data_IF_757930559043
#
_entry.id   IF_757930559043
#
_cell.length_a   1.000
_cell.length_b   1.000
_cell.length_c   1.000
_cell.angle_alpha   90.00
_cell.angle_beta   90.00
_cell.angle_gamma   90.00
#
_symmetry.space_group_name_H-M   'P 1'
#
loop_
_entity.id
_entity.type
_entity.pdbx_description
1 polymer ?
#
# COMPACT_ATOMS: atom_id res chain seq x y z
N UNK A 1 5.85 2.01 -23.33
CA UNK A 1 4.43 2.21 -23.68
C UNK A 1 5.23 3.33 -25.04
N UNK A 2 5.46 4.94 -24.58
CA UNK A 2 6.12 5.85 -25.28
C UNK A 2 6.70 5.95 -26.25
N UNK A 3 7.82 4.26 -26.42
CA UNK A 3 9.05 4.13 -27.27
C UNK A 3 9.77 6.13 -27.35
N UNK A 4 9.95 6.10 -29.21
CA UNK A 4 10.51 6.97 -29.49
C UNK A 4 10.12 8.12 -29.54
N UNK A 5 8.34 8.49 -29.31
CA UNK A 5 7.82 8.92 -29.26
C UNK A 5 6.70 9.52 -30.11
N UNK A 6 7.24 8.99 -31.74
CA UNK A 6 6.27 8.88 -32.87
C UNK A 6 4.85 8.87 -33.07
N UNK A 7 4.51 7.72 -32.18
CA UNK A 7 2.68 7.88 -31.65
C UNK A 7 2.36 8.81 -31.38
N UNK A 8 3.18 10.16 -30.65
CA UNK A 8 2.65 10.87 -29.97
C UNK A 8 2.74 11.59 -30.64
N UNK A 9 3.39 12.02 -31.92
CA UNK A 9 3.73 12.76 -32.97
C UNK A 9 5.11 13.90 -32.15
N UNK A 10 5.59 13.62 -31.31
CA UNK A 10 6.78 13.89 -30.53
C UNK A 10 8.07 13.23 -30.60
N UNK A 11 8.96 14.07 -30.52
CA UNK A 11 10.69 12.90 -29.94
C UNK A 11 11.00 12.46 -28.83
N UNK A 12 11.30 11.57 -28.26
CA UNK A 12 11.50 11.70 -26.85
C UNK A 12 13.04 10.83 -26.63
N UNK A 13 13.71 11.31 -25.82
CA UNK A 13 14.93 11.17 -25.51
C UNK A 13 15.09 10.43 -24.58
N UNK A 14 15.87 9.74 -24.07
CA UNK A 14 15.84 8.76 -21.99
C UNK A 14 17.19 8.70 -21.73
N UNK A 15 17.12 9.33 -20.74
CA UNK A 15 18.12 9.53 -19.91
C UNK A 15 18.11 8.34 -18.65
N UNK A 16 18.88 7.80 -18.56
CA UNK A 16 18.63 6.71 -17.30
C UNK A 16 20.17 7.18 -16.56
N UNK A 17 19.64 7.44 -14.94
CA UNK A 17 20.65 8.01 -14.00
C UNK A 17 21.55 6.14 -13.30
N UNK A 18 22.49 6.45 -13.27
CA UNK A 18 23.37 5.89 -12.76
C UNK A 18 23.13 5.76 -11.01
N UNK A 19 23.68 4.38 -9.90
CA UNK A 19 23.73 4.55 -8.99
C UNK A 19 24.36 5.37 -8.43
N UNK A 20 24.77 6.42 -7.52
CA UNK A 20 23.37 6.56 -6.73
C UNK A 20 22.57 7.63 -7.58
N UNK A 21 21.27 8.21 -6.84
CA UNK A 21 20.73 8.90 -7.69
C UNK A 21 21.06 10.25 -7.37
N UNK A 22 20.62 11.22 -8.63
CA UNK A 22 20.84 12.38 -8.84
C UNK A 22 20.38 13.84 -7.84
N UNK A 23 18.95 13.16 -7.80
CA UNK A 23 17.85 14.08 -7.34
C UNK A 23 17.20 14.95 -8.16
N UNK A 24 15.90 15.20 -8.08
CA UNK A 24 15.16 16.44 -8.86
C UNK A 24 16.17 17.57 -9.71
N UNK A 25 16.96 18.27 -9.04
CA UNK A 25 17.71 19.25 -10.60
C UNK A 25 18.86 18.65 -10.59
N UNK A 26 19.38 17.53 -10.42
CA UNK A 26 20.70 16.99 -10.52
C UNK A 26 20.57 15.64 -11.88
N UNK A 27 19.57 15.69 -11.85
CA UNK A 27 18.71 14.58 -13.12
C UNK A 27 18.70 15.21 -14.61
N UNK A 28 18.00 16.80 -14.28
CA UNK A 28 18.54 17.41 -15.38
C UNK A 28 19.75 18.38 -15.87
N UNK A 29 20.40 18.50 -14.57
CA UNK A 29 21.68 18.61 -14.87
C UNK A 29 22.21 17.88 -15.34
N UNK A 30 22.41 16.90 -15.23
CA UNK A 30 22.54 15.63 -15.98
C UNK A 30 22.49 15.44 -17.58
N UNK A 31 21.64 16.42 -18.32
CA UNK A 31 21.17 16.28 -19.55
C UNK A 31 21.26 17.50 -20.16
N UNK A 32 22.04 18.42 -19.34
CA UNK A 32 22.15 20.06 -19.47
C UNK A 32 22.32 20.42 -21.18
N UNK A 33 22.97 19.69 -22.05
CA UNK A 33 23.68 19.73 -23.40
C UNK A 33 22.60 19.00 -24.27
N UNK A 34 21.68 19.13 -24.09
CA UNK A 34 19.90 18.37 -24.59
C UNK A 34 19.59 20.14 -24.59
N UNK A 35 19.96 20.63 -23.84
CA UNK A 35 18.65 22.14 -23.03
C UNK A 35 18.89 23.26 -23.41
N UNK A 36 19.44 23.58 -25.06
CA UNK A 36 19.72 25.21 -25.57
C UNK A 36 18.54 26.21 -25.19
N UNK A 37 17.53 26.21 -25.34
CA UNK A 37 16.42 27.32 -25.23
C UNK A 37 15.76 27.12 -23.94
N UNK A 38 14.78 27.88 -23.80
CA UNK A 38 14.27 27.85 -22.52
C UNK A 38 13.16 26.31 -22.53
N UNK A 39 13.38 25.94 -21.27
CA UNK A 39 12.80 24.57 -21.28
C UNK A 39 11.45 24.35 -20.18
N UNK A 40 10.74 23.15 -20.13
CA UNK A 40 9.63 23.05 -19.10
C UNK A 40 10.25 21.50 -18.53
N UNK A 41 10.37 21.37 -16.93
CA UNK A 41 10.25 21.00 -16.63
C UNK A 41 9.21 20.15 -15.95
N UNK A 42 8.10 18.72 -15.89
CA UNK A 42 6.91 18.52 -15.20
C UNK A 42 7.54 17.43 -14.31
N UNK A 43 6.87 17.15 -12.82
CA UNK A 43 6.66 15.42 -12.66
C UNK A 43 6.11 14.72 -13.18
N UNK A 44 6.49 13.51 -13.28
CA UNK A 44 5.87 12.65 -13.69
C UNK A 44 4.62 11.90 -13.20
N UNK A 45 4.55 11.88 -11.69
CA UNK A 45 3.71 11.57 -10.87
C UNK A 45 2.54 12.99 -10.53
N UNK A 46 2.45 13.68 -11.57
CA UNK A 46 1.52 14.83 -10.92
C UNK A 46 0.06 14.85 -12.53
N UNK A 47 -0.88 14.78 -12.04
CA UNK A 47 -2.08 14.86 -13.08
C UNK A 47 -2.35 16.42 -13.15
N UNK A 48 -2.25 17.07 -14.64
CA UNK A 48 -2.99 18.58 -14.73
C UNK A 48 -3.34 18.72 -15.92
N UNK A 49 -4.36 19.98 -15.80
CA UNK A 49 -4.83 20.33 -17.39
C UNK A 49 -4.56 21.55 -17.19
N UNK A 50 -3.46 22.26 -16.65
CA UNK A 50 -3.18 23.86 -16.92
C UNK A 50 -2.83 23.88 -18.43
N UNK A 51 -2.90 25.36 -18.56
CA UNK A 51 -2.37 26.37 -20.22
C UNK A 51 -1.36 26.04 -19.60
N UNK A 52 -0.21 25.38 -20.28
CA UNK A 52 1.27 25.53 -20.31
C UNK A 52 1.63 26.82 -20.86
N UNK A 53 0.75 26.75 -22.35
CA UNK A 53 1.09 28.01 -22.90
C UNK A 53 1.19 29.18 -22.40
N UNK A 54 0.25 29.57 -21.49
CA UNK A 54 -0.18 30.92 -20.53
C UNK A 54 1.01 31.07 -19.90
N UNK A 55 1.54 30.08 -19.16
CA UNK A 55 2.98 29.62 -18.21
C UNK A 55 4.12 30.48 -18.66
N UNK A 56 4.10 29.68 -19.71
CA UNK A 56 5.55 29.88 -21.05
C UNK A 56 5.59 31.80 -21.74
N UNK A 57 4.17 31.82 -21.55
CA UNK A 57 4.29 33.70 -22.20
C UNK A 57 4.22 34.50 -20.60
N UNK A 58 4.02 33.78 -19.83
CA UNK A 58 4.11 34.77 -18.44
C UNK A 58 5.69 34.98 -18.18
N UNK A 59 6.19 33.28 -18.08
CA UNK A 59 7.42 33.69 -17.82
C UNK A 59 8.79 34.54 -18.94
N UNK A 60 8.36 34.46 -20.23
CA UNK A 60 8.99 35.28 -21.16
C UNK A 60 8.52 36.53 -21.00
N UNK A 61 7.40 37.63 -20.35
CA UNK A 61 6.86 38.60 -20.30
C UNK A 61 7.96 39.07 -18.89
N UNK A 62 8.07 38.32 -18.20
CA UNK A 62 8.92 39.02 -16.78
C UNK A 62 10.23 38.55 -17.26
N UNK A 63 11.28 38.09 -18.44
CA UNK A 63 12.34 37.51 -18.38
C UNK A 63 12.72 37.25 -17.22
N UNK A 64 12.31 35.85 -16.57
CA UNK A 64 12.18 35.15 -15.69
C UNK A 64 13.23 34.45 -15.87
N UNK A 65 14.01 34.00 -15.05
CA UNK A 65 15.03 32.80 -15.18
C UNK A 65 14.32 31.27 -14.54
N UNK A 66 13.84 31.40 -14.05
CA UNK A 66 13.00 30.50 -13.50
C UNK A 66 11.33 30.79 -12.74
N UNK A 67 10.47 30.51 -13.40
CA UNK A 67 9.20 30.78 -13.20
C UNK A 67 8.11 28.79 -12.74
N UNK A 68 7.79 28.94 -11.86
CA UNK A 68 7.27 27.86 -11.01
C UNK A 68 5.95 28.13 -11.41
N UNK A 69 5.50 26.95 -11.88
CA UNK A 69 3.96 26.73 -12.10
C UNK A 69 3.23 26.68 -10.58
N UNK A 70 2.29 27.41 -9.93
CA UNK A 70 1.84 27.14 -8.62
C UNK A 70 -0.06 26.82 -8.81
N UNK A 71 -0.35 26.58 -7.84
CA UNK A 71 -2.05 26.26 -7.59
C UNK A 71 -2.02 26.55 -6.14
N UNK A 72 -3.61 26.84 -5.80
CA UNK A 72 -4.33 27.08 -4.28
C UNK A 72 -4.69 25.27 -3.79
N UNK A 73 -4.31 24.88 -2.71
CA UNK A 73 -5.16 24.07 -1.88
C UNK A 73 -4.97 24.31 -0.97
N UNK A 74 -6.29 23.64 -0.26
CA UNK A 74 -6.63 23.99 0.75
C UNK A 74 -5.74 23.72 2.41
N UNK A 75 -4.87 22.44 2.16
CA UNK A 75 -4.23 22.01 2.88
C UNK A 75 -2.52 21.85 2.23
N UNK A 76 -1.77 22.80 2.83
CA UNK A 76 -0.59 23.30 1.87
C UNK A 76 0.53 22.41 2.76
N UNK A 77 0.04 21.98 3.36
CA UNK A 77 1.65 21.44 4.76
C UNK A 77 2.73 20.25 4.16
N UNK A 78 1.76 18.95 3.20
CA UNK A 78 2.73 18.35 2.10
C UNK A 78 3.54 19.33 0.97
N UNK A 79 3.31 20.20 0.82
CA UNK A 79 3.90 20.33 -0.68
C UNK A 79 4.93 21.81 0.02
N UNK A 80 5.76 22.16 -1.13
CA UNK A 80 6.76 23.94 -0.89
C UNK A 80 5.60 24.57 -1.15
N UNK A 81 5.48 25.73 -0.25
CA UNK A 81 4.40 27.04 -0.30
C UNK A 81 5.47 27.51 -0.65
N UNK A 82 4.90 28.44 -1.54
CA UNK A 82 5.31 29.60 -2.38
C UNK A 82 4.56 30.73 -1.82
N UNK A 83 5.71 32.38 -1.73
CA UNK A 83 5.20 33.56 -1.08
C UNK A 83 5.33 34.45 -2.19
N UNK A 84 4.47 35.02 -2.94
CA UNK A 84 4.92 36.03 -4.17
C UNK A 84 4.52 37.23 -3.86
N UNK A 85 4.98 38.47 -4.10
CA UNK A 85 4.44 39.36 -4.08
C UNK A 85 3.31 40.11 -5.58
N UNK A 86 3.03 41.55 -5.59
CA UNK A 86 2.18 41.71 -6.86
C UNK A 86 2.26 41.36 -7.94
N UNK A 87 3.40 41.53 -8.04
CA UNK A 87 3.87 40.99 -9.80
C UNK A 87 3.80 39.81 -10.02
N UNK A 88 3.72 38.84 -8.60
CA UNK A 88 4.12 37.10 -8.94
C UNK A 88 5.82 37.00 -8.80
N UNK A 89 6.38 37.82 -8.82
CA UNK A 89 7.70 37.63 -8.23
C UNK A 89 8.11 36.98 -6.79
N UNK A 90 8.62 35.63 -6.69
CA UNK A 90 8.68 34.95 -5.62
C UNK A 90 9.81 35.33 -4.49
N UNK A 91 9.09 35.83 -3.18
CA UNK A 91 9.86 36.19 -2.34
C UNK A 91 10.55 35.42 -1.10
N UNK A 92 9.96 34.08 -0.99
CA UNK A 92 10.27 33.31 -0.21
C UNK A 92 9.50 31.40 -0.69
N UNK A 93 10.49 30.87 -0.89
CA UNK A 93 10.06 29.17 -0.73
C UNK A 93 10.65 28.20 0.44
N UNK A 94 9.20 27.86 0.93
CA UNK A 94 9.39 26.58 2.12
C UNK A 94 8.84 25.57 1.39
N UNK A 95 9.57 24.51 1.77
CA UNK A 95 9.87 23.01 1.17
C UNK A 95 8.95 22.41 2.75
N UNK A 96 7.50 22.00 2.72
CA UNK A 96 6.82 20.69 3.74
C UNK A 96 7.14 22.20 5.02
N UNK A 97 6.61 23.21 5.13
CA UNK A 97 6.67 23.75 6.36
C UNK A 97 5.81 22.85 7.39
N UNK A 98 6.07 23.50 8.87
CA UNK A 98 5.62 23.74 9.68
C UNK A 98 3.83 24.43 9.73
N UNK A 99 2.99 23.89 10.70
CA UNK A 99 1.89 24.51 10.59
C UNK A 99 1.62 26.19 10.96
N UNK A 100 3.00 26.44 11.87
CA UNK A 100 3.36 27.96 12.21
C UNK A 100 4.22 28.57 11.24
N UNK A 101 4.13 27.84 9.67
CA UNK A 101 4.95 28.63 8.31
C UNK A 101 4.45 28.47 7.44
N UNK A 102 2.96 28.67 7.69
CA UNK A 102 2.28 28.73 6.27
C UNK A 102 1.25 30.21 6.73
N UNK A 103 1.65 30.50 5.44
CA UNK A 103 1.20 31.86 5.06
C UNK A 103 0.42 32.30 3.83
N UNK A 104 0.67 30.93 3.04
CA UNK A 104 -0.21 31.11 1.67
C UNK A 104 -0.41 30.06 1.04
N UNK A 105 -1.92 29.33 0.78
CA UNK A 105 -2.36 28.31 0.54
C UNK A 105 -1.96 27.96 -1.22
N UNK A 106 -0.52 28.76 -1.43
CA UNK A 106 -0.27 28.70 -3.30
C UNK A 106 1.07 27.76 -2.78
N UNK A 107 0.79 26.31 -3.96
CA UNK A 107 1.99 25.31 -3.48
C UNK A 107 2.46 25.51 -4.95
N UNK A 108 3.74 24.79 -4.93
CA UNK A 108 4.60 24.60 -6.03
C UNK A 108 3.99 22.79 -6.45
N UNK A 109 3.48 22.98 -7.95
CA UNK A 109 3.43 21.55 -8.87
C UNK A 109 4.21 20.92 -9.34
N UNK A 110 5.35 20.72 -8.90
CA UNK A 110 6.74 20.20 -9.46
C UNK A 110 6.44 20.31 -11.14
N UNK A 111 6.10 21.13 -11.30
CA UNK A 111 6.09 21.99 -13.03
C UNK A 111 7.40 23.59 -12.97
N UNK A 112 7.85 23.57 -13.53
CA UNK A 112 9.07 24.35 -13.85
C UNK A 112 9.31 24.78 -15.38
N UNK A 113 9.19 26.57 -15.85
CA UNK A 113 9.64 26.87 -16.62
C UNK A 113 11.39 27.97 -16.75
N UNK A 114 12.31 27.03 -17.01
CA UNK A 114 13.42 27.55 -16.73
C UNK A 114 14.61 28.12 -17.67
N UNK A 115 15.43 29.06 -17.37
CA UNK A 115 16.44 29.25 -18.83
C UNK A 115 17.94 28.23 -18.89
N UNK A 116 18.36 27.92 -19.32
CA UNK A 116 19.25 27.20 -19.58
C UNK A 116 20.60 27.33 -18.33
N UNK A 117 20.81 28.74 -18.28
CA UNK A 117 21.52 28.75 -17.65
C UNK A 117 21.41 29.18 -15.47
N UNK A 118 20.16 28.77 -15.66
CA UNK A 118 20.09 28.51 -14.20
C UNK A 118 20.86 26.85 -13.61
N UNK A 119 20.90 26.10 -15.07
CA UNK A 119 21.69 24.87 -14.50
C UNK A 119 23.21 25.21 -14.22
N UNK A 120 23.78 26.31 -14.52
CA UNK A 120 25.04 26.23 -14.19
C UNK A 120 25.47 26.69 -13.01
N UNK A 121 24.55 26.95 -11.90
CA UNK A 121 24.64 26.73 -10.63
C UNK A 121 24.45 25.41 -10.45
N UNK A 122 24.52 24.32 -10.42
CA UNK A 122 24.54 23.29 -9.91
C UNK A 122 25.19 22.47 -10.05
N UNK A 123 25.87 21.83 -9.40
CA UNK A 123 27.13 20.56 -9.68
C UNK A 123 27.08 19.52 -10.24
N UNK A 124 28.01 19.01 -10.97
CA UNK A 124 27.99 17.91 -11.98
C UNK A 124 27.63 16.92 -11.52
N UNK A 125 27.55 15.53 -11.55
CA UNK A 125 26.82 14.33 -10.79
C UNK A 125 26.88 13.99 -9.41
N UNK A 126 26.21 15.41 -9.22
CA UNK A 126 25.94 15.48 -7.69
C UNK A 126 24.80 15.46 -7.17
N UNK A 127 24.32 14.88 -6.19
CA UNK A 127 22.69 14.96 -5.60
C UNK A 127 22.13 16.22 -4.98
N UNK A 128 21.38 16.94 -5.75
CA UNK A 128 20.17 18.04 -6.14
C UNK A 128 19.51 17.84 -6.18
N UNK A 129 18.32 19.29 -5.42
CA UNK A 129 16.91 19.05 -5.42
C UNK A 129 16.62 20.39 -5.74
N UNK A 130 15.54 20.55 -6.89
CA UNK A 130 15.18 21.90 -7.13
C UNK A 130 14.74 22.69 -6.23
N UNK A 131 13.93 22.00 -5.22
CA UNK A 131 13.18 22.76 -4.20
C UNK A 131 14.55 23.19 -2.74
N UNK A 132 15.22 22.37 -2.61
CA UNK A 132 16.41 22.15 -1.15
C UNK A 132 17.50 23.25 -1.80
N UNK A 133 17.93 23.05 -2.93
CA UNK A 133 19.28 23.60 -3.53
C UNK A 133 19.32 24.74 -4.77
N UNK A 134 18.58 24.34 -5.97
CA UNK A 134 18.15 25.66 -6.45
C UNK A 134 17.61 26.78 -6.44
N UNK A 135 16.32 26.60 -5.84
CA UNK A 135 15.13 27.28 -5.57
C UNK A 135 15.71 28.81 -4.54
N UNK A 136 16.69 28.24 -3.48
CA UNK A 136 16.71 28.83 -2.46
C UNK A 136 18.16 29.37 -2.95
N UNK A 137 19.26 29.18 -3.38
CA UNK A 137 20.17 29.58 -4.14
C UNK A 137 20.19 30.65 -5.16
N UNK A 138 18.92 30.75 -6.35
CA UNK A 138 18.56 31.84 -7.27
C UNK A 138 18.12 33.10 -6.46
N UNK A 139 17.39 32.59 -5.08
CA UNK A 139 16.32 33.37 -4.40
C UNK A 139 17.76 34.48 -3.37
N UNK A 140 18.48 33.89 -3.14
CA UNK A 140 19.95 34.65 -2.31
C UNK A 140 20.41 35.29 -3.32
N UNK A 141 20.83 35.03 -4.43
CA UNK A 141 21.54 35.59 -5.32
C UNK A 141 20.73 36.56 -6.04
N UNK A 142 19.15 36.93 -5.38
CA UNK A 142 18.70 37.87 -5.98
C UNK A 142 17.74 37.68 -7.85
N UNK A 143 18.22 36.33 -8.32
CA UNK A 143 18.15 36.17 -9.42
C UNK A 143 15.99 36.33 -9.79
N UNK A 144 15.79 36.72 -11.28
CA UNK A 144 14.79 36.94 -11.38
C UNK A 144 13.84 35.60 -11.30
N UNK A 145 12.99 35.40 -10.17
CA UNK A 145 11.79 34.05 -10.07
C UNK A 145 10.91 34.40 -9.87
N UNK A 146 9.77 34.27 -10.41
CA UNK A 146 8.09 34.22 -10.21
C UNK A 146 7.73 32.78 -10.20
N UNK A 147 6.28 33.23 -9.62
CA UNK A 147 5.29 32.30 -9.92
C UNK A 147 3.91 32.41 -10.20
N UNK A 148 3.95 31.80 -11.11
CA UNK A 148 2.11 31.33 -12.38
C UNK A 148 1.54 30.88 -11.33
N UNK A 149 0.39 31.59 -11.09
CA UNK A 149 -0.73 30.50 -10.17
C UNK A 149 -1.79 30.78 -11.83
N UNK A 150 -1.52 29.30 -11.76
CA UNK A 150 -2.36 28.22 -12.79
C UNK A 150 -3.59 28.04 -12.46
N UNK A 151 -4.52 28.18 -13.53
CA UNK A 151 -6.13 28.00 -13.31
C UNK A 151 -6.02 26.53 -13.83
N UNK A 152 -7.04 25.80 -13.24
CA UNK A 152 -6.98 24.37 -13.46
C UNK A 152 -6.88 23.25 -12.75
N UNK A 153 -7.30 21.81 -12.57
CA UNK A 153 -6.82 20.76 -12.62
C UNK A 153 -5.56 20.37 -11.76
N UNK A 154 -5.15 20.23 -10.74
CA UNK A 154 -3.49 19.57 -10.24
C UNK A 154 -4.19 18.39 -9.22
N UNK A 155 -3.34 17.49 -9.18
CA UNK A 155 -3.13 16.44 -8.08
C UNK A 155 -1.77 15.47 -8.49
N UNK A 156 -1.32 15.75 -6.89
CA UNK A 156 0.00 14.88 -6.41
C UNK A 156 -0.58 13.14 -6.49
N UNK A 157 0.07 12.49 -7.89
CA UNK A 157 -0.46 11.11 -7.25
C UNK A 157 0.67 10.41 -6.35
N UNK A 158 1.09 10.98 -5.32
CA UNK A 158 2.64 10.31 -4.07
C UNK A 158 1.70 9.20 -3.37
N UNK A 159 0.67 8.77 -3.46
CA UNK A 159 -0.04 7.83 -2.58
C UNK A 159 -0.84 6.78 -3.14
N UNK A 160 -1.52 5.75 -2.80
CA UNK A 160 -2.40 5.21 -3.43
C UNK A 160 -3.96 5.76 -3.19
N UNK A 161 -4.33 6.13 -2.31
CA UNK A 161 -5.64 7.25 -1.66
C UNK A 161 -5.30 8.44 -3.09
N UNK A 162 -4.32 9.33 -3.14
CA UNK A 162 -4.61 9.94 -4.19
C UNK A 162 -4.32 9.18 -5.81
N UNK A 163 -3.91 8.23 -6.08
CA UNK A 163 -4.31 7.42 -7.38
C UNK A 163 -5.85 6.92 -7.71
N UNK A 164 -6.06 6.71 -6.61
CA UNK A 164 -7.94 6.61 -6.72
C UNK A 164 -8.76 7.74 -6.79
N UNK A 165 -8.51 8.70 -5.89
CA UNK A 165 -9.13 10.10 -6.20
C UNK A 165 -9.40 10.37 -7.67
N UNK A 166 -7.50 10.78 -8.38
CA UNK A 166 -6.98 11.16 -9.11
C UNK A 166 -8.18 10.28 -10.60
N UNK A 167 -8.08 9.20 -10.72
CA UNK A 167 -8.75 8.33 -11.19
C UNK A 167 -10.07 8.73 -11.32
N UNK A 168 -11.03 8.96 -10.41
CA UNK A 168 -12.35 9.57 -10.23
C UNK A 168 -12.98 11.15 -10.54
N UNK A 169 -11.50 11.94 -9.77
CA UNK A 169 -11.89 12.98 -10.51
C UNK A 169 -11.79 13.18 -12.11
N UNK A 170 -10.65 12.68 -12.77
CA UNK A 170 -10.69 12.05 -14.35
C UNK A 170 -12.20 11.69 -14.46
N UNK A 171 -12.54 10.43 -14.12
CA UNK A 171 -14.33 10.23 -14.68
C UNK A 171 -15.28 11.14 -14.77
N UNK A 172 -15.30 12.08 -13.13
CA UNK A 172 -16.44 12.83 -13.08
C UNK A 172 -16.01 14.06 -13.66
N UNK A 173 -15.42 14.51 -14.97
CA UNK A 173 -14.97 15.67 -15.64
C UNK A 173 -13.61 16.73 -14.71
N UNK A 174 -13.64 16.58 -13.60
CA UNK A 174 -12.92 17.70 -13.08
C UNK A 174 -11.75 17.66 -13.38
N UNK A 175 -11.19 17.18 -14.26
CA UNK A 175 -9.94 17.01 -14.63
C UNK A 175 -10.40 17.03 -15.94
N UNK A 176 -9.53 18.17 -17.38
CA UNK A 176 -9.58 18.15 -18.65
C UNK A 176 -8.63 16.87 -19.62
N UNK A 177 -9.22 15.74 -19.75
CA UNK A 177 -8.77 14.68 -20.62
C UNK A 177 -9.72 13.87 -21.50
N UNK A 178 -8.59 13.86 -22.59
CA UNK A 178 -9.32 12.76 -23.75
C UNK A 178 -9.45 11.34 -22.79
N UNK A 179 -10.19 10.68 -23.23
CA UNK A 179 -9.99 9.36 -22.67
C UNK A 179 -9.87 8.40 -23.93
N UNK A 180 -8.96 7.16 -23.82
CA UNK A 180 -8.29 6.77 -25.29
C UNK A 180 -9.68 6.10 -25.84
N UNK A 181 -10.87 5.81 -25.38
CA UNK A 181 -11.79 4.71 -25.17
C UNK A 181 -13.19 5.65 -26.34
N UNK A 182 -13.91 5.07 -26.78
CA UNK A 182 -15.07 5.32 -27.15
C UNK A 182 -16.06 6.21 -26.01
N UNK A 183 -16.33 7.21 -26.38
CA UNK A 183 -17.93 7.11 -25.61
C UNK A 183 -19.24 6.33 -25.90
N UNK A 184 -19.92 5.11 -25.60
CA UNK A 184 -20.95 4.04 -25.90
C UNK A 184 -21.92 5.20 -25.50
N UNK A 185 -22.56 5.05 -24.57
CA UNK A 185 -23.56 6.29 -23.60
C UNK A 185 -22.85 7.08 -22.70
N UNK A 186 -23.91 8.42 -21.96
CA UNK A 186 -23.57 9.68 -21.35
C UNK A 186 -22.69 9.03 -20.15
N UNK A 187 -21.17 9.40 -20.27
CA UNK A 187 -20.18 9.13 -19.19
C UNK A 187 -19.72 7.50 -18.94
N UNK A 188 -20.16 6.36 -20.54
CA UNK A 188 -19.42 5.11 -20.49
C UNK A 188 -18.28 5.47 -21.53
N UNK A 189 -17.57 4.99 -21.18
CA UNK A 189 -16.24 4.57 -22.19
C UNK A 189 -16.03 2.90 -22.17
N UNK A 190 -16.33 2.80 -23.17
CA UNK A 190 -16.01 1.48 -23.68
C UNK A 190 -15.04 1.49 -25.05
N UNK A 191 -14.20 0.62 -24.39
CA UNK A 191 -13.10 -0.03 -25.71
C UNK A 191 -13.11 -1.13 -26.80
N UNK A 192 -12.51 -1.30 -27.49
CA UNK A 192 -12.91 -2.12 -28.69
C UNK A 192 -13.00 -3.19 -28.57
N UNK A 193 -13.52 -4.09 -28.98
CA UNK A 193 -13.27 -5.47 -28.71
C UNK A 193 -13.88 -6.30 -27.91
N UNK A 194 -14.63 -5.52 -26.68
CA UNK A 194 -15.13 -5.77 -25.40
C UNK A 194 -17.31 -6.20 -25.66
N UNK A 195 -16.93 -7.13 -25.14
CA UNK A 195 -18.12 -7.96 -25.02
C UNK A 195 -19.28 -7.40 -23.52
N UNK A 196 -20.33 -7.07 -23.87
CA UNK A 196 -20.65 -6.64 -22.69
C UNK A 196 -22.07 -7.95 -22.12
N UNK A 197 -22.38 -8.54 -21.71
CA UNK A 197 -23.62 -9.09 -21.47
C UNK A 197 -25.14 -8.38 -21.46
N UNK A 198 -26.21 -8.68 -22.28
CA UNK A 198 -27.17 -7.48 -22.00
C UNK A 198 -28.16 -7.64 -20.54
N UNK A 199 -27.64 -8.35 -19.79
CA UNK A 199 -28.42 -8.43 -18.66
C UNK A 199 -27.55 -7.53 -17.25
N UNK A 200 -25.79 -7.67 -17.63
CA UNK A 200 -24.81 -6.35 -16.95
C UNK A 200 -25.12 -4.94 -17.18
N UNK A 201 -25.63 -4.17 -15.90
CA UNK A 201 -25.88 -3.07 -15.82
C UNK A 201 -24.34 -2.21 -15.26
N UNK A 202 -24.67 -1.41 -15.82
CA UNK A 202 -23.41 -0.37 -15.64
C UNK A 202 -23.93 1.23 -15.67
N UNK A 203 -23.30 2.05 -14.62
CA UNK A 203 -23.80 2.97 -13.74
C UNK A 203 -22.58 4.36 -14.28
N UNK A 204 -23.04 5.47 -14.96
CA UNK A 204 -22.31 6.20 -15.35
C UNK A 204 -21.71 7.09 -14.25
N UNK A 205 -20.50 7.69 -13.86
CA UNK A 205 -19.29 7.56 -15.36
C UNK A 205 -18.92 5.89 -15.17
N UNK A 206 -18.17 5.40 -16.04
CA UNK A 206 -17.27 4.15 -15.59
C UNK A 206 -16.40 4.31 -17.20
N UNK A 207 -15.27 3.43 -17.26
CA UNK A 207 -14.41 3.32 -17.62
C UNK A 207 -14.26 1.45 -18.05
N UNK A 208 -14.39 1.09 -19.18
CA UNK A 208 -13.98 0.03 -19.75
C UNK A 208 -12.84 -0.34 -20.89
N UNK A 209 -11.99 -1.02 -20.65
CA UNK A 209 -10.73 -1.03 -21.92
C UNK A 209 -11.08 -2.19 -22.94
N UNK A 210 -10.27 -2.14 -23.77
CA UNK A 210 -10.32 -2.88 -24.73
C UNK A 210 -10.77 -4.66 -24.83
N UNK A 211 -11.13 -5.17 -25.66
CA UNK A 211 -10.68 -6.87 -25.18
C UNK A 211 -11.65 -7.42 -24.08
N UNK A 212 -12.16 -6.91 -23.50
CA UNK A 212 -12.89 -7.15 -22.01
C UNK A 212 -14.28 -8.12 -22.05
N UNK A 213 -14.06 -8.91 -21.27
CA UNK A 213 -15.40 -9.67 -21.07
C UNK A 213 -16.32 -9.63 -20.15
N UNK A 214 -17.44 -9.02 -19.64
CA UNK A 214 -18.29 -8.53 -18.74
C UNK A 214 -19.59 -9.54 -18.79
N UNK A 215 -19.43 -10.48 -17.84
CA UNK A 215 -20.77 -12.15 -17.55
C UNK A 215 -21.99 -11.28 -17.30
N UNK A 216 -23.30 -12.42 -17.17
CA UNK A 216 -24.69 -11.97 -17.45
C UNK A 216 -24.44 -11.17 -15.63
N UNK A 217 -25.98 -10.44 -15.45
CA UNK A 217 -26.17 -9.83 -14.35
C UNK A 217 -24.89 -9.13 -13.45
N UNK A 218 -23.96 -8.80 -14.01
CA UNK A 218 -22.73 -7.74 -13.61
C UNK A 218 -23.57 -6.50 -13.17
N UNK A 219 -23.27 -5.67 -12.11
CA UNK A 219 -23.14 -4.69 -11.64
C UNK A 219 -21.98 -4.22 -11.83
N UNK A 220 -22.07 -2.76 -12.25
CA UNK A 220 -20.66 -2.23 -12.45
C UNK A 220 -20.85 -0.82 -11.95
N UNK A 221 -20.87 -0.24 -10.80
CA UNK A 221 -21.23 1.25 -10.24
C UNK A 221 -20.18 2.40 -10.64
N UNK A 222 -20.79 3.69 -10.24
CA UNK A 222 -20.30 4.67 -10.74
C UNK A 222 -18.96 4.84 -10.39
N UNK A 223 -17.61 5.15 -11.03
CA UNK A 223 -16.48 5.20 -10.49
C UNK A 223 -15.55 4.19 -11.09
N UNK A 224 -16.31 3.63 -11.44
CA UNK A 224 -15.81 1.97 -12.04
C UNK A 224 -14.07 2.16 -13.24
N UNK A 225 -13.27 1.83 -13.05
CA UNK A 225 -12.51 1.62 -14.05
C UNK A 225 -11.77 0.55 -14.20
N UNK A 226 -11.92 0.16 -15.64
CA UNK A 226 -11.64 -1.35 -16.05
C UNK A 226 -10.37 -1.50 -17.52
N UNK A 227 -9.51 -1.86 -16.96
CA UNK A 227 -8.30 -1.92 -17.62
C UNK A 227 -8.95 -2.50 -18.74
N UNK A 228 -7.22 -2.46 -20.47
CA UNK A 228 -7.50 -4.10 -21.03
C UNK A 228 -7.56 -5.16 -20.14
N UNK A 229 -8.35 -6.28 -21.28
CA UNK A 229 -8.39 -7.62 -21.36
C UNK A 229 -8.50 -8.04 -19.91
N UNK A 230 -9.77 -7.49 -19.74
CA UNK A 230 -10.29 -7.97 -18.02
C UNK A 230 -11.33 -8.88 -18.05
N UNK A 231 -11.78 -10.04 -17.40
CA UNK A 231 -12.34 -10.64 -17.54
C UNK A 231 -13.32 -10.86 -15.76
N UNK A 232 -14.70 -10.18 -16.20
CA UNK A 232 -15.41 -10.07 -15.39
C UNK A 232 -16.61 -11.16 -14.96
N UNK A 233 -16.95 -12.27 -14.00
CA UNK A 233 -18.06 -13.73 -14.28
C UNK A 233 -18.97 -13.05 -14.18
N UNK A 234 -19.96 -14.06 -13.84
CA UNK A 234 -21.12 -13.61 -13.75
C UNK A 234 -21.62 -13.44 -12.18
N UNK A 235 -23.09 -12.47 -11.88
CA UNK A 235 -23.31 -12.36 -10.47
C UNK A 235 -22.22 -11.21 -9.69
N UNK A 236 -21.70 -10.58 -10.39
CA UNK A 236 -20.61 -9.76 -9.64
C UNK A 236 -20.83 -8.60 -9.38
N UNK A 237 -20.64 -7.83 -8.09
CA UNK A 237 -21.03 -6.46 -7.39
C UNK A 237 -20.08 -5.52 -7.57
N UNK A 238 -19.93 -4.36 -8.48
CA UNK A 238 -18.24 -3.52 -8.51
C UNK A 238 -18.64 -2.67 -8.60
N UNK A 239 -18.34 -1.78 -6.66
CA UNK A 239 -18.52 -1.08 -6.44
C UNK A 239 -17.26 -0.27 -6.35
N UNK A 240 -16.95 0.73 -7.76
CA UNK A 240 -15.80 1.82 -7.90
C UNK A 240 -14.47 1.28 -7.65
N UNK A 241 -14.26 0.13 -8.33
CA UNK A 241 -12.94 -0.26 -8.34
C UNK A 241 -12.54 0.13 -9.53
N UNK A 242 -10.65 0.08 -9.60
CA UNK A 242 -9.67 -0.01 -10.16
C UNK A 242 -9.22 -0.87 -10.70
N UNK A 243 -9.29 -1.86 -11.52
CA UNK A 243 -8.71 -2.93 -12.17
C UNK A 243 -7.63 -2.93 -13.56
N UNK A 244 -6.75 -2.95 -13.07
CA UNK A 244 -5.72 -3.16 -14.11
C UNK A 244 -5.81 -3.71 -15.36
N UNK A 245 -5.05 -4.48 -16.49
CA UNK A 245 -5.21 -4.96 -17.69
C UNK A 245 -4.68 -6.40 -16.84
N UNK A 246 -5.72 -7.50 -17.71
CA UNK A 246 -5.27 -8.45 -17.69
C UNK A 246 -5.83 -9.31 -16.10
N UNK A 247 -6.80 -8.23 -15.31
CA UNK A 247 -6.98 -8.68 -14.48
C UNK A 247 -8.46 -10.02 -14.83
N UNK A 248 -8.78 -11.11 -13.85
CA UNK A 248 -10.01 -11.99 -14.04
C UNK A 248 -10.46 -12.09 -12.68
N UNK A 249 -11.58 -11.96 -12.74
CA UNK A 249 -12.53 -11.91 -11.62
C UNK A 249 -13.49 -12.77 -11.89
N UNK A 250 -13.97 -13.77 -10.53
CA UNK A 250 -14.95 -15.20 -11.31
C UNK A 250 -16.32 -14.54 -10.85
N UNK A 251 -17.31 -15.46 -10.87
CA UNK A 251 -18.35 -15.12 -10.40
C UNK A 251 -18.83 -14.87 -9.10
N UNK A 252 -19.80 -14.07 -8.52
CA UNK A 252 -20.25 -13.27 -7.99
C UNK A 252 -19.18 -13.17 -6.90
N UNK A 253 -18.68 -12.22 -7.29
CA UNK A 253 -17.37 -11.85 -6.36
C UNK A 253 -18.38 -10.08 -6.00
N UNK A 254 -17.29 -9.49 -4.89
CA UNK A 254 -17.86 -8.27 -4.29
C UNK A 254 -16.43 -7.78 -4.23
N UNK A 255 -16.43 -6.35 -5.11
CA UNK A 255 -15.18 -5.26 -4.97
C UNK A 255 -15.68 -4.27 -4.39
N UNK A 256 -15.02 -3.45 -3.26
CA UNK A 256 -15.85 -1.88 -2.68
C UNK A 256 -14.73 -1.34 -2.83
N UNK A 257 -14.13 -0.01 -3.68
CA UNK A 257 -13.20 0.87 -3.51
C UNK A 257 -12.36 0.33 -3.73
N UNK A 258 -11.42 -0.66 -4.35
CA UNK A 258 -10.49 -1.28 -4.09
C UNK A 258 -9.21 -1.30 -5.51
N UNK A 259 -8.13 -1.53 -5.74
CA UNK A 259 -7.16 -1.28 -6.52
C UNK A 259 -7.19 -2.70 -7.00
N UNK A 260 -6.85 -3.32 -7.88
CA UNK A 260 -6.51 -4.41 -8.49
C UNK A 260 -5.32 -4.49 -9.35
N UNK A 261 -4.24 -5.15 -9.16
CA UNK A 261 -3.28 -4.95 -10.44
C UNK A 261 -3.20 -5.95 -11.33
N UNK A 262 -2.11 -5.32 -11.91
CA UNK A 262 -2.24 -6.69 -13.51
C UNK A 262 -1.97 -8.38 -13.41
N UNK A 263 -3.07 -8.99 -13.94
CA UNK A 263 -3.00 -10.12 -14.45
C UNK A 263 -3.04 -10.99 -12.74
N UNK A 264 -4.03 -10.33 -12.04
CA UNK A 264 -4.44 -10.86 -10.98
C UNK A 264 -5.76 -11.60 -11.13
N UNK A 265 -5.88 -12.84 -9.86
CA UNK A 265 -7.22 -13.32 -10.23
C UNK A 265 -7.55 -13.54 -8.81
N UNK A 266 -9.20 -13.66 -9.05
CA UNK A 266 -10.39 -13.21 -8.00
C UNK A 266 -11.29 -14.04 -8.41
N UNK A 267 -11.29 -15.44 -7.49
CA UNK A 267 -11.69 -16.42 -7.48
C UNK A 267 -13.09 -16.43 -7.26
N UNK A 268 -14.23 -16.88 -7.32
CA UNK A 268 -15.68 -16.92 -7.31
C UNK A 268 -15.90 -16.65 -5.71
N UNK A 269 -17.40 -15.72 -5.43
CA UNK A 269 -17.58 -15.70 -4.16
C UNK A 269 -16.59 -14.79 -3.27
N UNK A 270 -15.09 -14.42 -3.57
CA UNK A 270 -14.62 -13.35 -2.67
C UNK A 270 -14.72 -12.14 -2.72
N UNK A 271 -14.40 -11.90 -1.49
CA UNK A 271 -14.80 -10.29 -1.50
C UNK A 271 -13.47 -9.37 -1.34
N UNK A 272 -13.61 -8.19 -1.85
CA UNK A 272 -12.27 -7.01 -1.52
C UNK A 272 -13.05 -5.98 -1.15
N UNK A 273 -13.06 -5.51 0.24
CA UNK A 273 -13.10 -3.93 0.70
C UNK A 273 -12.27 -2.78 0.39
N UNK A 274 -12.94 -1.81 0.68
CA UNK A 274 -12.71 -0.16 0.52
C UNK A 274 -10.80 -0.19 1.16
N UNK A 275 -10.52 0.39 0.27
CA UNK A 275 -8.79 1.01 0.04
C UNK A 275 -7.66 -0.04 0.19
N UNK A 276 -8.33 -1.37 -0.19
CA UNK A 276 -7.75 -2.51 -0.32
C UNK A 276 -6.89 -2.77 -1.67
N UNK A 277 -5.20 -3.03 -1.37
CA UNK A 277 -4.40 -3.28 -2.48
C UNK A 277 -3.93 -4.31 -3.10
N UNK A 278 -4.47 -4.98 -4.10
CA UNK A 278 -4.07 -6.73 -4.56
C UNK A 278 -2.73 -6.25 -5.69
N UNK A 279 -1.54 -6.39 -5.26
CA UNK A 279 -0.69 -6.73 -6.23
C UNK A 279 -0.47 -7.52 -7.50
N UNK A 280 0.09 -6.79 -8.84
CA UNK A 280 -0.16 -7.88 -9.70
C UNK A 280 0.46 -9.23 -9.21
N UNK A 281 -0.04 -9.79 -10.80
CA UNK A 281 0.04 -11.70 -10.38
C UNK A 281 -0.57 -12.64 -9.33
N UNK A 282 -1.00 -11.73 -8.03
CA UNK A 282 -1.81 -12.67 -7.11
C UNK A 282 -3.29 -13.22 -7.84
N UNK A 283 -3.11 -14.28 -6.70
CA UNK A 283 -4.08 -14.92 -6.25
C UNK A 283 -5.08 -15.26 -5.31
N UNK A 284 -6.22 -14.52 -5.32
CA UNK A 284 -7.79 -14.21 -4.56
C UNK A 284 -8.06 -15.75 -4.53
N UNK A 285 -8.03 -16.66 -3.54
CA UNK A 285 -8.57 -18.09 -3.36
C UNK A 285 -10.68 -17.65 -3.38
N UNK A 286 -11.33 -18.89 -3.57
CA UNK A 286 -12.76 -18.72 -3.48
C UNK A 286 -13.29 -18.16 -2.28
N UNK A 287 -14.24 -17.62 -2.18
CA UNK A 287 -14.95 -17.23 -0.65
C UNK A 287 -13.87 -16.50 0.07
N UNK A 288 -12.68 -16.02 -0.14
CA UNK A 288 -11.85 -15.48 0.47
C UNK A 288 -12.18 -13.72 0.81
N UNK A 289 -12.03 -13.81 2.24
CA UNK A 289 -12.23 -11.67 2.47
C UNK A 289 -10.69 -11.07 2.66
N UNK A 290 -10.88 -10.25 1.68
CA UNK A 290 -9.57 -8.94 2.31
C UNK A 290 -10.45 -8.08 2.17
N UNK A 291 -9.96 -7.42 3.85
CA UNK A 291 -10.63 -6.13 4.78
C UNK A 291 -10.32 -4.98 4.33
N UNK A 292 -10.76 -4.04 4.69
CA UNK A 292 -10.27 -2.50 4.13
C UNK A 292 -9.00 -2.02 4.71
N UNK A 293 -8.65 -1.63 3.58
CA UNK A 293 -6.49 -0.90 3.62
C UNK A 293 -5.91 -2.11 3.75
N UNK A 294 -6.21 -3.30 3.57
CA UNK A 294 -5.30 -4.46 3.36
C UNK A 294 -4.39 -4.19 2.12
N UNK A 295 -2.74 -4.14 2.35
CA UNK A 295 -2.57 -4.33 1.12
C UNK A 295 -1.62 -6.06 1.07
N UNK A 296 -2.15 -6.20 -0.04
CA UNK A 296 -0.82 -7.35 -0.57
C UNK A 296 -0.17 -7.60 -2.02
N UNK A 297 1.40 -7.91 -1.72
CA UNK A 297 2.27 -7.53 -2.32
C UNK A 297 2.16 -8.36 -3.61
N UNK A 298 2.94 -8.18 -4.66
CA UNK A 298 2.81 -8.95 -5.91
C UNK A 298 3.28 -10.49 -5.80
N UNK A 299 2.05 -11.05 -6.00
CA UNK A 299 2.75 -13.01 -6.70
C UNK A 299 2.14 -13.45 -5.49
N UNK A 300 1.08 -13.10 -4.61
CA UNK A 300 0.94 -13.01 -3.50
C UNK A 300 -0.24 -14.43 -3.74
N UNK A 301 -0.18 -15.63 -3.03
CA UNK A 301 -1.45 -16.24 -2.86
C UNK A 301 -2.43 -16.75 -1.99
N UNK A 302 -3.82 -16.11 -1.88
CA UNK A 302 -4.66 -16.30 -0.70
C UNK A 302 -5.38 -17.30 -0.59
N UNK A 303 -5.41 -18.35 0.16
CA UNK A 303 -6.43 -19.55 0.25
C UNK A 303 -7.46 -19.18 -0.09
N UNK A 304 -8.58 -20.46 -0.27
CA UNK A 304 -10.15 -20.66 -0.75
C UNK A 304 -10.71 -20.12 1.21
N UNK A 305 -11.55 -19.35 1.38
CA UNK A 305 -12.04 -18.86 2.63
C UNK A 305 -11.06 -18.24 3.50
N UNK A 306 -9.74 -17.51 3.28
CA UNK A 306 -9.08 -16.95 4.28
C UNK A 306 -9.62 -15.44 3.92
N UNK A 307 -9.24 -15.26 5.76
CA UNK A 307 -9.52 -14.11 5.99
C UNK A 307 -8.22 -12.79 6.08
N UNK A 308 -7.99 -12.14 5.34
CA UNK A 308 -6.66 -11.11 5.24
C UNK A 308 -7.08 -9.77 6.22
N UNK A 309 -6.77 -9.45 7.38
CA UNK A 309 -6.79 -8.52 7.79
C UNK A 309 -5.77 -7.42 8.27
N UNK A 310 -4.73 -7.77 7.41
CA UNK A 310 -3.21 -7.56 7.95
C UNK A 310 -2.44 -7.34 6.45
N UNK A 311 -1.71 -6.86 6.21
CA UNK A 311 -0.77 -6.58 5.14
C UNK A 311 0.12 -7.91 4.28
N UNK A 312 0.00 -7.99 3.59
CA UNK A 312 0.85 -9.40 3.22
C UNK A 312 1.93 -8.90 2.08
N UNK A 313 2.79 -8.75 3.07
CA UNK A 313 4.33 -8.28 2.64
C UNK A 313 5.64 -9.18 2.15
N UNK A 314 5.57 -9.86 3.22
CA UNK A 314 6.87 -10.81 3.28
C UNK A 314 5.82 -12.36 2.73
N UNK A 315 5.28 -13.07 3.50
CA UNK A 315 4.96 -14.26 3.02
C UNK A 315 4.30 -14.32 1.81
N UNK A 316 4.12 -15.56 1.46
CA UNK A 316 3.61 -15.70 -0.08
C UNK A 316 2.45 -16.31 -0.31
N UNK A 317 1.87 -16.64 0.94
CA UNK A 317 0.49 -17.33 0.95
C UNK A 317 -0.03 -16.75 2.18
N UNK A 318 -1.53 -16.37 2.00
CA UNK A 318 -2.40 -16.35 3.37
C UNK A 318 -3.06 -17.14 4.13
N UNK A 319 -3.35 -18.02 4.60
CA UNK A 319 -3.83 -19.26 4.65
C UNK A 319 -5.09 -19.27 5.57
N UNK A 320 -5.94 -19.83 5.14
CA UNK A 320 -7.59 -20.37 5.96
C UNK A 320 -7.21 -20.24 7.33
N UNK A 321 -6.67 -21.48 7.96
CA UNK A 321 -6.17 -21.71 9.43
C UNK A 321 -4.91 -21.32 9.72
N UNK A 322 -4.34 -21.41 11.12
CA UNK A 322 -3.30 -21.18 11.88
C UNK A 322 -2.75 -22.56 12.06
N UNK A 323 -3.81 -23.45 12.48
CA UNK A 323 -3.51 -24.73 12.80
C UNK A 323 -2.97 -26.19 11.80
N UNK A 324 -2.13 -26.05 11.55
CA UNK A 324 -1.60 -27.54 10.85
C UNK A 324 -2.03 -28.67 11.66
N UNK A 325 -0.91 -29.78 11.22
CA UNK A 325 -1.11 -31.64 11.83
C UNK A 325 -0.96 -31.19 13.50
N UNK A 326 0.38 -30.41 13.27
CA UNK A 326 1.16 -30.17 15.16
C UNK A 326 1.39 -29.19 15.28
N UNK A 327 0.63 -28.24 14.66
CA UNK A 327 0.67 -26.56 15.56
C UNK A 327 0.57 -25.97 14.55
N UNK A 328 0.99 -24.40 15.05
CA UNK A 328 1.12 -23.35 13.90
C UNK A 328 2.39 -23.17 13.49
N UNK A 329 2.52 -23.74 11.92
CA UNK A 329 3.73 -22.93 11.37
C UNK A 329 3.79 -22.30 10.37
N UNK A 330 5.19 -21.95 10.29
CA UNK A 330 5.60 -20.85 8.87
C UNK A 330 6.84 -20.41 8.93
N UNK A 331 7.24 -19.38 7.80
CA UNK A 331 8.78 -19.41 7.33
C UNK A 331 8.98 -18.45 8.77
N UNK A 332 10.26 -18.46 9.60
CA UNK A 332 10.67 -18.09 10.87
C UNK A 332 11.25 -16.68 10.49
N UNK A 333 10.23 -15.70 10.87
CA UNK A 333 10.58 -14.40 10.95
C UNK A 333 10.01 -13.67 9.81
N UNK A 334 9.14 -14.11 8.85
CA UNK A 334 8.65 -13.51 7.91
C UNK A 334 7.01 -14.10 7.66
N UNK A 335 6.80 -15.49 8.30
CA UNK A 335 5.37 -15.81 8.64
C UNK A 335 4.92 -15.75 10.24
N UNK A 336 5.86 -16.29 10.98
CA UNK A 336 5.78 -16.07 12.36
C UNK A 336 6.70 -14.81 12.81
N UNK A 337 6.48 -14.08 12.82
CA UNK A 337 6.99 -12.66 13.02
C UNK A 337 6.66 -12.32 15.04
N UNK A 338 7.78 -11.33 15.18
CA UNK A 338 7.17 -11.38 16.81
C UNK A 338 6.17 -10.54 17.18
N UNK A 339 5.24 -10.00 15.92
CA UNK A 339 3.87 -9.42 16.26
C UNK A 339 3.00 -10.24 15.87
N UNK A 340 3.31 -11.35 14.86
CA UNK A 340 2.23 -12.54 15.08
C UNK A 340 2.45 -13.37 16.19
N UNK A 341 3.18 -13.55 16.88
CA UNK A 341 3.79 -13.89 18.19
C UNK A 341 3.02 -13.48 19.50
N UNK A 342 3.11 -12.31 19.41
CA UNK A 342 2.24 -11.64 20.67
C UNK A 342 0.64 -11.62 20.47
N UNK A 343 0.13 -11.76 18.67
CA UNK A 343 -1.21 -11.66 18.91
C UNK A 343 -1.93 -13.25 19.12
N UNK A 344 -0.79 -14.31 18.58
CA UNK A 344 -1.42 -15.47 18.88
C UNK A 344 -1.38 -15.99 20.54
N UNK A 345 -0.03 -15.54 21.06
CA UNK A 345 -0.10 -15.63 22.98
C UNK A 345 -1.42 -14.84 23.22
N UNK A 346 -2.10 -13.56 22.65
CA UNK A 346 -2.79 -13.21 23.31
C UNK A 346 -4.27 -13.55 23.03
N UNK A 347 -4.43 -14.15 21.83
CA UNK A 347 -5.69 -15.12 21.58
C UNK A 347 -5.72 -16.32 22.04
N UNK A 348 -4.59 -16.86 22.08
CA UNK A 348 -4.60 -18.26 23.18
C UNK A 348 -5.17 -17.98 24.58
N UNK A 349 -4.11 -16.84 25.27
CA UNK A 349 -4.80 -16.52 26.34
C UNK A 349 -6.27 -16.04 26.83
N UNK A 350 -6.40 -15.98 25.63
CA UNK A 350 -8.11 -14.84 25.53
C UNK A 350 -9.05 -16.14 25.99
N UNK A 351 -8.66 -17.23 25.54
CA UNK A 351 -9.42 -18.33 25.39
C UNK A 351 -9.51 -19.19 27.08
N UNK A 352 -8.72 -18.56 27.82
CA UNK A 352 -8.32 -19.39 29.11
C UNK A 352 -8.79 -18.58 30.13
N UNK A 353 -9.13 -19.15 31.22
CA UNK A 353 -9.54 -17.92 32.75
C UNK A 353 -8.40 -17.29 32.72
N UNK A 354 -8.42 -15.98 33.09
CA UNK A 354 -7.91 -15.06 33.90
C UNK A 354 -7.33 -15.29 34.86
N UNK A 355 -5.72 -15.24 35.30
CA UNK A 355 -5.58 -15.85 36.16
C UNK A 355 -4.52 -17.50 36.04
N UNK A 356 -4.85 -17.66 35.06
CA UNK A 356 -4.22 -19.39 34.53
C UNK A 356 -2.56 -19.18 34.19
N UNK A 357 -2.37 -20.37 34.65
CA UNK A 357 -0.74 -20.50 34.68
C UNK A 357 -0.50 -21.49 33.01
N UNK A 358 0.10 -20.56 32.66
CA UNK A 358 0.46 -21.86 31.11
C UNK A 358 1.96 -21.89 31.30
N UNK A 359 2.83 -23.45 30.40
CA UNK A 359 4.35 -23.74 30.35
C UNK A 359 4.84 -22.31 29.26
N UNK A 360 5.83 -21.80 28.92
CA UNK A 360 6.36 -22.07 27.62
C UNK A 360 7.69 -22.62 27.79
N UNK A 361 7.97 -23.19 26.66
CA UNK A 361 9.47 -23.41 26.49
C UNK A 361 9.77 -23.44 24.96
N UNK A 362 10.96 -23.43 24.60
CA UNK A 362 11.23 -23.77 23.71
C UNK A 362 12.60 -24.56 23.47
N UNK A 363 13.30 -24.66 21.72
CA UNK A 363 14.71 -24.94 21.38
C UNK A 363 15.69 -24.09 21.93
N UNK A 364 16.79 -24.00 21.61
CA UNK A 364 18.10 -23.62 21.75
C UNK A 364 17.81 -22.21 20.67
N UNK A 365 17.15 -22.54 19.82
CA UNK A 365 17.68 -21.16 18.69
C UNK A 365 17.16 -20.12 18.66
N UNK A 366 18.06 -18.73 18.43
CA UNK A 366 17.79 -17.57 18.62
C UNK A 366 16.35 -17.18 18.08
N UNK A 367 15.99 -17.70 17.02
CA UNK A 367 14.68 -17.37 16.31
C UNK A 367 13.77 -17.84 17.31
N UNK A 368 13.65 -19.30 17.90
CA UNK A 368 12.67 -19.88 18.83
C UNK A 368 12.32 -18.76 20.06
N UNK A 369 14.19 -18.36 20.31
CA UNK A 369 13.91 -17.42 21.88
C UNK A 369 13.27 -16.19 21.83
N UNK A 370 12.93 -15.64 20.34
CA UNK A 370 12.82 -14.24 20.11
C UNK A 370 10.87 -14.60 20.28
N UNK A 371 10.58 -15.53 19.47
CA UNK A 371 9.11 -15.84 19.22
C UNK A 371 8.68 -16.39 20.51
N UNK A 372 9.44 -17.49 21.28
CA UNK A 372 8.72 -17.67 22.91
C UNK A 372 8.40 -16.58 23.91
N UNK A 373 9.67 -15.04 23.52
CA UNK A 373 8.87 -13.71 24.42
C UNK A 373 8.04 -13.28 24.05
N UNK A 374 8.20 -13.11 22.41
CA UNK A 374 6.84 -12.65 21.92
C UNK A 374 5.01 -13.34 22.45
N UNK A 375 5.13 -14.50 22.26
CA UNK A 375 4.11 -15.31 23.09
C UNK A 375 3.54 -14.75 24.52
N UNK A 376 4.73 -15.04 24.93
CA UNK A 376 4.68 -14.66 26.91
C UNK A 376 4.34 -13.01 27.21
N UNK A 377 4.70 -11.86 26.22
CA UNK A 377 4.31 -11.10 26.32
C UNK A 377 2.54 -10.95 25.82
N UNK A 378 2.32 -11.94 24.86
CA UNK A 378 0.50 -11.76 24.27
C UNK A 378 0.15 -12.00 25.70
N UNK A 379 0.04 -13.52 26.06
CA UNK A 379 0.14 -14.19 26.66
C UNK A 379 -0.57 -13.32 28.32
N UNK A 380 0.96 -12.20 28.67
CA UNK A 380 0.82 -11.73 29.99
C UNK A 380 -0.43 -10.50 30.06
N UNK A 381 -0.41 -9.83 28.89
CA UNK A 381 -1.06 -8.67 28.47
C UNK A 381 -2.74 -9.02 28.43
N UNK A 382 -3.08 -10.51 28.64
CA UNK A 382 -4.02 -11.20 28.83
C UNK A 382 -4.88 -12.01 29.99
N UNK A 383 -4.28 -11.15 30.90
CA UNK A 383 -3.74 -11.75 32.25
C UNK A 383 -3.24 -13.30 32.82
N UNK A 384 -2.44 -13.87 31.81
CA UNK A 384 -2.24 -15.57 31.87
C UNK A 384 -0.93 -15.26 32.45
N UNK A 385 -0.67 -15.78 33.48
CA UNK A 385 0.74 -16.32 34.27
C UNK A 385 1.43 -17.62 33.40
N UNK A 386 2.60 -17.39 33.98
CA UNK A 386 3.87 -18.02 32.48
C UNK A 386 4.88 -18.69 33.54
N UNK A 387 4.81 -20.15 33.40
CA UNK A 387 5.80 -20.51 33.94
C UNK A 387 6.92 -21.02 32.53
N UNK A 388 8.03 -19.99 32.64
CA UNK A 388 9.11 -19.86 31.69
C UNK A 388 10.41 -21.12 31.79
N UNK A 389 10.29 -22.16 31.16
CA UNK A 389 10.79 -23.68 31.27
C UNK A 389 12.42 -23.48 30.58
N UNK A 390 11.97 -21.59 29.65
CA UNK A 390 13.52 -21.47 28.56
C UNK A 390 13.26 -22.87 27.55
N UNK A 391 15.08 -22.90 27.29
CA UNK A 391 15.47 -23.77 26.43
C UNK A 391 15.45 -25.29 26.83
N UNK A 392 14.42 -26.15 26.54
CA UNK A 392 14.17 -27.65 26.90
C UNK A 392 13.44 -28.56 25.61
N UNK A 393 13.44 -29.78 25.70
CA UNK A 393 13.54 -30.90 24.90
C UNK A 393 11.48 -30.81 24.79
N UNK A 394 11.23 -30.99 24.13
CA UNK A 394 9.15 -31.07 24.02
C UNK A 394 8.95 -32.25 24.47
N UNK A 395 9.41 -33.43 24.94
CA UNK A 395 9.40 -34.42 25.79
C UNK A 395 9.13 -34.24 27.34
N UNK A 396 10.11 -33.28 28.14
CA UNK A 396 10.43 -32.68 29.38
C UNK A 396 8.98 -31.70 28.94
N UNK A 397 9.03 -31.19 28.54
CA UNK A 397 7.59 -29.95 28.61
C UNK A 397 6.53 -30.63 28.74
N UNK A 398 6.19 -31.54 27.46
CA UNK A 398 5.19 -32.36 28.11
C UNK A 398 4.80 -32.91 29.09
N UNK A 399 5.77 -33.68 30.07
CA UNK A 399 5.83 -34.14 31.19
C UNK A 399 5.79 -33.19 32.35
N UNK A 400 6.26 -31.86 32.34
CA UNK A 400 6.13 -30.71 33.02
C UNK A 400 4.84 -30.25 32.76
N UNK A 401 4.43 -29.97 31.94
CA UNK A 401 2.88 -29.67 31.83
C UNK A 401 1.52 -30.50 32.69
N UNK A 402 2.02 -31.74 32.58
CA UNK A 402 1.14 -32.91 33.26
C UNK A 402 1.58 -32.93 34.93
N UNK A 403 2.18 -32.54 35.10
CA UNK A 403 3.38 -32.53 36.37
C UNK A 403 2.68 -31.28 37.43
N UNK A 404 2.93 -30.07 36.55
CA UNK A 404 2.65 -28.78 37.45
C UNK A 404 1.29 -28.07 38.06
N UNK A 405 0.21 -29.10 37.85
CA UNK A 405 -1.08 -28.33 37.51
C UNK A 405 -1.13 -27.05 37.09
N UNK A 406 -1.21 -26.75 35.64
CA UNK A 406 -1.35 -25.78 34.87
C UNK A 406 -2.10 -26.51 33.50
N UNK A 407 -2.49 -25.20 32.90
CA UNK A 407 -3.87 -25.29 32.12
C UNK A 407 -3.27 -25.49 30.50
N UNK A 408 -2.59 -25.82 30.83
CA UNK A 408 -1.68 -26.03 29.27
C UNK A 408 -0.32 -25.47 29.12
N UNK A 409 0.76 -25.53 27.85
CA UNK A 409 1.70 -25.25 27.33
C UNK A 409 2.12 -24.75 26.12
N UNK A 410 2.74 -24.05 26.07
CA UNK A 410 3.48 -23.92 24.27
C UNK A 410 4.73 -24.25 24.29
N UNK A 411 5.32 -25.15 23.34
CA UNK A 411 6.57 -25.17 22.79
C UNK A 411 6.95 -24.63 21.78
N UNK A 412 8.13 -23.89 21.37
CA UNK A 412 8.19 -22.92 20.23
C UNK A 412 9.70 -23.63 19.76
N UNK A 413 10.24 -24.26 18.52
CA UNK A 413 10.80 -25.07 17.64
C UNK A 413 11.25 -24.79 16.40
N UNK A 414 12.19 -24.99 16.02
CA UNK A 414 12.29 -25.37 14.04
C UNK A 414 11.37 -26.53 13.76
N UNK A 415 11.06 -26.66 12.46
CA UNK A 415 10.00 -27.94 12.27
C UNK A 415 11.18 -28.31 11.93
N UNK A 416 10.88 -30.06 12.26
CA UNK A 416 11.87 -30.93 11.93
C UNK A 416 11.69 -31.62 10.82
N UNK A 417 11.10 -30.90 9.71
CA UNK A 417 11.28 -31.23 8.63
C UNK A 417 11.34 -30.09 7.64
N UNK A 418 11.62 -29.43 8.23
CA UNK A 418 11.60 -27.67 7.23
C UNK A 418 12.49 -26.66 8.29
N UNK A 419 13.61 -26.97 7.85
CA UNK A 419 14.62 -26.16 8.88
C UNK A 419 14.50 -24.53 9.01
N UNK A 420 13.75 -23.87 7.92
CA UNK A 420 13.55 -22.29 7.71
C UNK A 420 12.66 -22.31 8.24
N UNK A 421 11.62 -23.29 8.99
CA UNK A 421 10.34 -22.91 9.21
C UNK A 421 10.35 -22.99 10.87
N UNK A 422 9.64 -22.59 11.91
CA UNK A 422 8.94 -22.40 12.85
C UNK A 422 8.04 -23.42 13.11
N UNK A 423 7.56 -23.81 14.44
CA UNK A 423 6.53 -24.72 14.49
C UNK A 423 6.60 -24.01 16.25
N UNK A 424 5.16 -23.60 16.35
CA UNK A 424 4.52 -23.34 17.52
C UNK A 424 3.11 -24.55 18.12
N UNK A 425 3.53 -25.84 18.57
CA UNK A 425 3.06 -26.77 19.65
C UNK A 425 2.47 -26.02 20.84
N UNK A 426 0.83 -26.23 21.19
CA UNK A 426 0.12 -26.11 22.06
C UNK A 426 -0.32 -27.34 22.67
N UNK A 427 -0.10 -27.26 24.02
CA UNK A 427 -0.56 -28.53 24.50
C UNK A 427 -1.70 -28.03 26.10
N UNK A 428 -2.70 -29.38 26.10
CA UNK A 428 -3.13 -28.94 27.24
C UNK A 428 -2.97 -29.75 28.53
N UNK A 429 -3.89 -29.43 29.49
CA UNK A 429 -3.08 -29.53 30.75
C UNK A 429 -2.59 -31.43 31.00
N UNK A 430 -2.80 -32.33 29.65
CA UNK A 430 -2.33 -33.53 30.11
C UNK A 430 -1.06 -33.38 29.41
N UNK A 431 -0.58 -32.50 28.53
CA UNK A 431 0.93 -32.46 27.80
C UNK A 431 0.67 -33.09 26.63
N UNK A 432 -0.50 -33.61 26.29
CA UNK A 432 -1.08 -33.55 24.15
C UNK A 432 -1.33 -32.01 23.76
N UNK A 433 -0.93 -32.86 22.14
CA UNK A 433 -1.74 -31.61 21.79
C UNK A 433 -3.02 -30.94 21.97
N UNK A 434 -3.55 -29.96 22.09
CA UNK A 434 -4.82 -28.98 22.25
C UNK A 434 -5.89 -30.12 20.83
N UNK A 435 -7.05 -30.41 21.34
CA UNK A 435 -8.01 -30.58 20.51
C UNK A 435 -8.42 -29.99 19.10
N UNK A 436 -9.21 -30.06 18.67
CA UNK A 436 -9.44 -29.43 17.20
C UNK A 436 -10.12 -28.57 17.40
N UNK A 437 -11.24 -28.50 18.53
CA UNK A 437 -12.57 -27.86 19.36
C UNK A 437 -11.58 -26.63 19.49
N UNK A 438 -10.44 -26.88 20.45
CA UNK A 438 -9.34 -25.15 21.48
C UNK A 438 -8.56 -24.82 20.09
N UNK A 439 -8.40 -25.73 19.22
CA UNK A 439 -7.21 -24.76 17.49
C UNK A 439 -8.65 -24.11 17.30
N UNK A 440 -9.91 -24.30 16.91
CA UNK A 440 -10.77 -23.58 16.61
C UNK A 440 -11.15 -21.94 17.21
N UNK A 441 -11.19 -22.33 18.47
CA UNK A 441 -11.68 -21.06 19.57
C UNK A 441 -10.33 -20.41 19.76
N UNK A 442 -9.13 -20.92 19.53
CA UNK A 442 -7.49 -19.83 19.43
C UNK A 442 -7.75 -19.51 18.14
N UNK A 443 -8.24 -20.07 16.99
CA UNK A 443 -8.13 -19.11 15.65
C UNK A 443 -9.82 -18.15 15.56
N UNK A 444 -10.34 -18.35 15.83
CA UNK A 444 -11.46 -17.03 16.03
C UNK A 444 -11.31 -16.21 16.95
N UNK A 445 -10.84 -16.26 18.10
CA UNK A 445 -9.96 -15.31 18.66
C UNK A 445 -9.07 -14.29 17.94
N UNK A 446 -8.08 -15.37 17.34
CA UNK A 446 -6.78 -14.85 16.54
C UNK A 446 -7.78 -13.53 15.49
N UNK A 447 -8.72 -14.39 14.21
CA UNK A 447 -9.03 -13.80 13.15
C UNK A 447 -10.00 -12.38 13.52
N UNK A 448 -11.39 -12.95 14.51
CA UNK A 448 -11.70 -11.89 15.02
C UNK A 448 -11.36 -10.47 15.65
N UNK A 449 -10.24 -10.66 15.90
CA UNK A 449 -9.33 -10.13 17.03
C UNK A 449 -10.22 -9.55 18.26
N UNK A 450 -11.20 -10.50 18.70
CA UNK A 450 -11.63 -10.68 19.75
C UNK A 450 -10.13 -11.17 21.34
N UNK A 451 -10.17 -9.91 21.69
CA UNK A 451 -8.53 -10.21 22.49
C UNK A 451 -8.84 -9.44 23.92
N UNK A 452 -9.33 -10.11 25.08
CA UNK A 452 -9.17 -9.74 26.40
C UNK A 452 -8.10 -8.74 26.63
N UNK A 453 -8.43 -7.39 27.17
CA UNK A 453 -7.94 -6.89 27.72
C UNK A 453 -7.80 -6.65 29.57
N UNK A 454 -7.08 -6.69 30.30
CA UNK A 454 -6.99 -6.86 31.72
C UNK A 454 -6.38 -5.06 32.41
N UNK A 455 -6.57 -4.76 33.61
CA UNK A 455 -6.15 -3.34 34.19
C UNK A 455 -4.75 -3.56 34.36
N UNK A 456 -4.07 -2.94 34.73
CA UNK A 456 -2.74 -2.72 35.29
C UNK A 456 -2.45 -3.54 36.12
N UNK A 457 -3.17 -4.21 37.51
CA UNK A 457 -2.94 -4.89 38.46
C UNK A 457 -2.89 -6.42 37.95
N UNK A 458 -3.78 -7.01 37.13
CA UNK A 458 -4.05 -8.16 36.23
C UNK A 458 -3.37 -8.45 35.22
N UNK A 459 -2.25 -7.99 34.96
CA UNK A 459 -0.98 -8.24 33.97
C UNK A 459 -0.87 -9.74 34.72
N UNK A 460 -0.49 -11.15 33.88
CA UNK A 460 0.40 -12.01 34.26
C UNK A 460 1.85 -11.94 34.97
N UNK A 461 1.79 -12.72 35.43
CA UNK A 461 3.16 -12.68 36.11
C UNK A 461 4.42 -13.82 35.08
N UNK A 462 5.71 -13.98 35.14
CA UNK A 462 6.04 -14.71 34.51
C UNK A 462 7.14 -15.40 35.79
N UNK A 463 7.22 -16.75 36.21
CA UNK A 463 8.29 -17.28 37.35
C UNK A 463 8.83 -18.27 36.11
N UNK A 464 10.32 -18.69 36.74
CA UNK A 464 10.93 -19.91 36.53
C UNK A 464 10.99 -20.86 37.49
N UNK A 465 10.76 -22.04 36.96
CA UNK A 465 10.34 -23.15 38.05
C UNK A 465 11.84 -23.80 38.35
N UNK A 466 12.06 -23.83 39.66
CA UNK A 466 12.89 -24.60 40.47
C UNK A 466 13.39 -25.51 39.89
#
# INVERSE_FOLDING_TARGET
YFQDGSDFGVKINYAVEEDPPLGTAGCVKNIAEWLDDTFLVISGDSITDFDLQKAIAFHKSKNSKATLVLTRVPNPIEFGVVITDKEGRIRRFIEKPSTSEIFSDTVNTGTYILEPEVLDYLPYKEETDFSKDLFPLLLQRGEPMYGYVADGYWCDVGHLEAYREAQYDALSGKVNLEFPYREKSPGVWVGTNTYIDPSAQIEAPAMIGNHCRIGANVLIERGSVIGDNVTIGAGSDLKRPILWNGVVIGDEVNLAACTIARGTRIDRRAQVHEGAVIGQLSIVGEEAQINSGVRVWPSKQIESGAILNINLIWGNTAHKNLFGQRGVSGLANIDITPEFAVKLGAAYGSILKPGSTVIVSRDQRSVSRMVSRSLIAGLMSVGVNIQNLQANALPISRTLVSKLNVVGGIHVRIHPDRPDFLLIEFLDEKGINVSKAKEKKIEGAYFKEDLRRVGMQDIGSMSYPA
#
